data_IF_622612120419
#
_entry.id   IF_622612120419
#
_cell.length_a   1.000
_cell.length_b   1.000
_cell.length_c   1.000
_cell.angle_alpha   90.00
_cell.angle_beta   90.00
_cell.angle_gamma   90.00
#
_symmetry.space_group_name_H-M   'P 1'
#
loop_
_entity.id
_entity.type
_entity.pdbx_description
1 polymer ?
#
# COMPACT_ATOMS: atom_id res chain seq x y z
N UNK A 1 -11.38 3.10 -16.28
CA UNK A 1 -10.53 2.15 -15.56
C UNK A 1 -11.54 0.88 -15.16
N UNK A 2 -12.78 0.65 -15.90
CA UNK A 2 -13.48 -0.26 -16.01
C UNK A 2 -12.80 -1.74 -16.49
N UNK A 3 -11.74 -1.57 -17.70
CA UNK A 3 -11.17 -2.30 -18.46
C UNK A 3 -10.13 -3.35 -18.14
N UNK A 4 -9.53 -2.61 -16.89
CA UNK A 4 -8.67 -3.60 -16.15
C UNK A 4 -9.45 -4.74 -15.37
N UNK A 5 -10.20 -4.31 -14.76
CA UNK A 5 -11.03 -6.16 -14.29
C UNK A 5 -12.15 -6.45 -15.44
N UNK A 6 -12.20 -5.97 -16.17
CA UNK A 6 -13.01 -6.56 -17.38
C UNK A 6 -11.71 -7.56 -18.10
N UNK A 7 -10.76 -6.97 -18.19
CA UNK A 7 -9.81 -7.40 -18.88
C UNK A 7 -9.17 -9.06 -18.66
N UNK A 8 -9.09 -8.89 -17.15
CA UNK A 8 -9.10 -10.40 -16.24
C UNK A 8 -10.18 -10.91 -16.35
N UNK A 9 -11.59 -10.51 -16.80
CA UNK A 9 -12.72 -11.62 -16.44
C UNK A 9 -13.01 -11.79 -17.94
N UNK A 10 -12.46 -10.94 -18.59
CA UNK A 10 -13.29 -11.29 -20.35
C UNK A 10 -12.02 -12.77 -21.14
N UNK A 11 -10.90 -12.83 -20.63
CA UNK A 11 -9.98 -13.73 -21.28
C UNK A 11 -9.58 -15.13 -19.92
N UNK A 12 -10.63 -15.96 -20.78
CA UNK A 12 -10.20 -17.41 -19.87
C UNK A 12 -9.18 -17.83 -19.54
N UNK A 13 -7.79 -17.39 -19.60
CA UNK A 13 -6.84 -17.71 -19.66
C UNK A 13 -6.68 -17.53 -17.75
N UNK A 14 -7.42 -16.43 -17.66
CA UNK A 14 -6.66 -15.69 -16.21
C UNK A 14 -8.16 -15.70 -15.21
N UNK A 15 -8.52 -16.75 -15.54
CA UNK A 15 -10.10 -17.31 -14.90
C UNK A 15 -9.15 -17.84 -13.24
N UNK A 16 -9.39 -17.33 -12.38
CA UNK A 16 -8.58 -17.73 -10.81
C UNK A 16 -7.05 -17.57 -10.49
N UNK A 17 -7.08 -16.31 -11.44
CA UNK A 17 -5.85 -15.57 -11.12
C UNK A 17 -6.71 -14.22 -10.14
N UNK A 18 -5.42 -13.79 -9.06
CA UNK A 18 -5.75 -12.76 -8.30
C UNK A 18 -4.81 -11.37 -8.58
N UNK A 19 -5.98 -10.43 -9.37
CA UNK A 19 -5.19 -8.53 -9.34
C UNK A 19 -4.49 -8.56 -8.26
N UNK A 20 -3.29 -7.89 -8.14
CA UNK A 20 -2.90 -6.96 -6.83
C UNK A 20 -1.85 -6.05 -7.81
N UNK A 21 -1.88 -4.87 -6.79
CA UNK A 21 -0.94 -3.73 -6.96
C UNK A 21 0.56 -4.00 -5.97
N UNK A 22 1.59 -2.98 -6.77
CA UNK A 22 2.63 -2.94 -5.51
C UNK A 22 3.44 -2.07 -6.13
N UNK A 23 4.13 -1.09 -5.30
CA UNK A 23 5.52 -0.77 -5.37
C UNK A 23 5.69 0.10 -4.07
N UNK A 24 7.05 0.82 -4.41
CA UNK A 24 8.15 1.21 -3.71
C UNK A 24 7.87 3.03 -3.68
N UNK A 25 8.09 3.54 -2.85
CA UNK A 25 8.04 5.43 -2.50
C UNK A 25 6.32 5.80 -3.28
N UNK A 26 6.95 6.71 -3.67
CA UNK A 26 5.50 7.00 -4.62
C UNK A 26 4.80 6.28 -5.22
N UNK A 27 5.72 5.31 -5.98
CA UNK A 27 5.18 4.02 -6.52
C UNK A 27 4.11 3.22 -5.59
N UNK A 28 4.41 2.92 -4.10
CA UNK A 28 3.85 2.38 -3.15
C UNK A 28 2.64 3.37 -3.23
N UNK A 29 2.61 4.41 -2.92
CA UNK A 29 1.30 5.14 -2.40
C UNK A 29 0.41 4.85 -4.00
N UNK A 30 1.04 5.03 -5.54
CA UNK A 30 0.48 4.56 -6.21
C UNK A 30 -0.63 3.58 -6.44
N UNK A 31 -0.06 2.16 -5.91
CA UNK A 31 -0.27 1.56 -5.93
C UNK A 31 -1.96 0.99 -5.14
N UNK A 32 -1.85 1.44 -3.71
CA UNK A 32 -2.91 1.44 -2.75
C UNK A 32 -4.00 2.45 -3.76
N UNK A 33 -3.90 3.10 -4.21
CA UNK A 33 -5.03 4.39 -5.03
C UNK A 33 -5.55 3.56 -6.28
N UNK A 34 -4.75 2.97 -7.08
CA UNK A 34 -5.03 2.10 -8.10
C UNK A 34 -5.70 0.90 -7.42
N UNK A 35 -5.68 0.19 -6.22
CA UNK A 35 -6.12 -1.07 -6.15
C UNK A 35 -7.57 -0.42 -4.98
N UNK A 36 -7.96 0.78 -4.30
CA UNK A 36 -8.86 1.42 -4.37
C UNK A 36 -9.50 1.71 -5.61
N UNK A 37 -9.42 2.18 -5.89
CA UNK A 37 -9.84 3.05 -7.26
C UNK A 37 -10.53 1.66 -8.53
N UNK A 38 -10.12 0.80 -8.60
CA UNK A 38 -10.34 -0.66 -9.09
C UNK A 38 -11.02 -1.61 -8.67
N UNK A 39 -10.99 -1.77 -6.94
CA UNK A 39 -11.92 -2.46 -6.47
C UNK A 39 -13.45 -2.12 -6.37
N UNK A 40 -14.43 -3.61 -6.14
CA UNK A 40 -15.44 -3.27 -6.54
C UNK A 40 -15.86 -4.31 -5.17
N UNK A 41 -17.33 -4.32 -5.12
CA UNK A 41 -17.92 -5.17 -4.10
C UNK A 41 -17.75 -6.96 -4.25
N UNK A 42 -17.66 -6.90 -5.88
CA UNK A 42 -17.62 -8.51 -6.37
C UNK A 42 -16.15 -9.08 -6.20
N UNK A 43 -14.86 -7.89 -6.61
CA UNK A 43 -13.89 -7.82 -6.91
C UNK A 43 -12.93 -6.61 -6.17
N UNK A 44 -12.58 -7.32 -4.95
CA UNK A 44 -11.51 -6.34 -3.79
C UNK A 44 -10.10 -6.75 -4.38
N UNK A 45 -9.09 -5.75 -5.03
CA UNK A 45 -8.18 -5.93 -4.99
C UNK A 45 -7.16 -5.56 -4.16
N UNK A 46 -5.67 -6.42 -3.91
CA UNK A 46 -5.01 -5.98 -3.01
C UNK A 46 -3.66 -5.37 -3.54
N UNK A 47 -3.31 -4.32 -2.60
CA UNK A 47 -2.11 -3.84 -2.85
C UNK A 47 -1.16 -3.98 -1.70
N UNK A 48 0.38 -4.22 -2.10
CA UNK A 48 1.25 -4.77 -1.39
C UNK A 48 2.25 -3.15 -1.47
N UNK A 49 2.63 -1.98 -0.58
CA UNK A 49 2.82 -0.98 -0.26
C UNK A 49 4.14 -0.65 0.35
N UNK A 50 5.12 -0.52 -0.18
CA UNK A 50 6.31 -0.67 0.22
C UNK A 50 6.94 0.88 0.84
N UNK A 51 7.31 1.27 2.27
CA UNK A 51 7.89 2.21 2.56
C UNK A 51 6.78 3.57 1.68
N UNK A 52 5.79 3.15 1.39
CA UNK A 52 5.11 4.41 0.13
C UNK A 52 4.81 5.49 1.14
N UNK A 53 4.51 6.99 0.35
CA UNK A 53 3.70 7.83 0.84
C UNK A 53 2.72 7.84 0.81
N UNK A 54 2.04 9.14 1.89
CA UNK A 54 0.46 8.78 2.04
C UNK A 54 0.00 9.79 1.41
N UNK A 55 -1.44 9.46 1.10
CA UNK A 55 -2.39 10.53 0.34
C UNK A 55 -2.99 11.48 0.94
N UNK A 56 -2.75 12.60 0.40
CA UNK A 56 -3.55 13.91 1.61
C UNK A 56 -5.04 13.50 1.37
N UNK A 57 -5.44 14.29 2.50
CA UNK A 57 -7.02 14.12 3.16
C UNK A 57 -7.74 14.23 2.02
N UNK A 58 -7.43 15.30 0.92
CA UNK A 58 -8.54 15.69 -0.43
C UNK A 58 -8.98 14.43 -0.99
N UNK A 59 -7.48 13.63 -1.68
CA UNK A 59 -7.50 12.88 -2.32
C UNK A 59 -8.35 11.23 -1.24
N UNK A 60 -8.00 11.07 -0.28
CA UNK A 60 -8.51 9.95 0.53
C UNK A 60 -10.44 10.15 0.57
N UNK A 61 -10.75 10.98 1.17
CA UNK A 61 -12.28 11.86 1.00
C UNK A 61 -12.68 11.38 -0.42
N UNK A 62 -11.98 11.99 -1.23
CA UNK A 62 -12.47 12.01 -2.79
C UNK A 62 -13.11 10.27 -2.85
N UNK A 63 -11.73 9.22 -2.80
CA UNK A 63 -11.83 8.03 -2.50
C UNK A 63 -13.02 7.27 -2.31
N UNK A 64 -12.82 7.84 -0.89
CA UNK A 64 -14.52 7.51 0.66
C UNK A 64 -15.65 7.33 -0.44
N UNK A 65 -15.66 8.92 -0.42
CA UNK A 65 -16.75 8.77 -1.39
C UNK A 65 -17.74 8.43 -3.04
N UNK A 66 -16.68 7.85 -3.44
CA UNK A 66 -16.56 7.18 -4.42
C UNK A 66 -17.59 5.66 -3.84
N UNK A 67 -16.47 5.15 -2.58
CA UNK A 67 -16.72 3.67 -2.71
C UNK A 67 -18.10 3.48 -1.36
N UNK A 68 -18.65 4.39 -0.80
CA UNK A 68 -19.62 4.38 0.63
C UNK A 68 -18.90 3.64 1.13
N UNK A 69 -19.74 4.06 2.50
CA UNK A 69 -19.08 3.47 3.67
C UNK A 69 -18.50 1.81 4.14
N UNK A 70 -19.67 0.72 3.20
CA UNK A 70 -19.31 -0.94 3.44
C UNK A 70 -18.29 -1.28 1.97
N UNK A 71 -17.92 -0.96 1.11
CA UNK A 71 -17.21 -1.42 -0.08
C UNK A 71 -15.72 -0.69 0.08
N UNK A 72 -15.44 0.65 0.69
CA UNK A 72 -14.35 1.00 1.14
C UNK A 72 -13.90 -0.21 2.22
N UNK A 73 -14.81 -0.26 3.15
CA UNK A 73 -13.88 -1.20 5.20
C UNK A 73 -13.27 -2.50 3.77
N UNK A 74 -13.86 -3.04 3.32
CA UNK A 74 -13.24 -4.71 2.49
C UNK A 74 -12.21 -4.36 1.50
N UNK A 75 -11.90 -3.09 0.97
CA UNK A 75 -11.19 -2.58 -0.09
C UNK A 75 -10.09 -2.02 0.83
N UNK A 76 -9.85 -1.63 2.10
CA UNK A 76 -8.82 -0.87 2.87
C UNK A 76 -8.28 -2.12 3.71
N UNK A 77 -9.06 -3.31 4.30
CA UNK A 77 -8.57 -4.20 4.45
C UNK A 77 -7.85 -5.52 3.70
N UNK A 78 -7.47 -4.87 2.26
CA UNK A 78 -6.79 -5.71 1.71
C UNK A 78 -5.56 -4.73 0.74
N UNK A 79 -5.41 -3.65 1.79
CA UNK A 79 -4.06 -2.42 1.30
C UNK A 79 -3.30 -2.62 2.43
N UNK A 80 -1.87 -3.26 2.01
CA UNK A 80 -0.76 -3.58 3.32
C UNK A 80 0.66 -2.24 3.52
N UNK A 81 0.66 -1.58 3.92
CA UNK A 81 1.78 -0.66 3.90
C UNK A 81 3.00 -1.54 4.86
N UNK A 82 3.97 -1.51 3.93
CA UNK A 82 5.30 -1.61 5.01
C UNK A 82 6.59 -1.11 5.19
N UNK A 83 6.89 -0.83 5.89
CA UNK A 83 8.20 0.22 6.07
C UNK A 83 8.90 0.07 7.50
N UNK A 84 9.88 0.16 7.00
CA UNK A 84 11.30 0.38 8.51
C UNK A 84 11.22 1.23 8.93
N UNK A 85 11.22 1.12 10.42
CA UNK A 85 11.75 2.16 11.30
C UNK A 85 11.94 2.88 11.14
N UNK A 86 11.63 3.88 11.52
CA UNK A 86 12.55 5.37 11.48
C UNK A 86 12.79 5.75 9.34
N UNK A 87 12.06 5.23 8.71
CA UNK A 87 11.45 5.59 7.09
C UNK A 87 10.81 6.61 7.54
N UNK A 88 11.06 8.09 6.87
CA UNK A 88 10.57 9.11 6.80
C UNK A 88 8.96 9.30 6.22
N UNK A 89 9.22 8.90 4.49
CA UNK A 89 8.39 9.35 3.26
C UNK A 89 7.00 8.18 4.02
N UNK A 90 6.62 7.76 4.77
CA UNK A 90 5.07 7.42 5.39
C UNK A 90 4.84 7.91 6.48
N UNK A 91 5.50 8.99 7.00
CA UNK A 91 5.32 10.26 7.63
C UNK A 91 5.28 11.29 7.36
N UNK A 92 5.69 11.47 5.74
CA UNK A 92 6.17 13.49 5.47
C UNK A 92 4.84 13.73 5.42
N UNK A 93 3.78 14.29 5.95
CA UNK A 93 2.74 14.53 5.76
C UNK A 93 2.45 14.69 7.66
N UNK A 94 3.23 14.44 8.45
CA UNK A 94 3.28 14.98 9.72
C UNK A 94 2.24 16.31 9.56
N UNK A 95 2.63 17.35 9.16
CA UNK A 95 2.12 18.86 9.08
C UNK A 95 0.26 18.59 9.84
N UNK A 96 -0.03 17.89 8.41
CA UNK A 96 -1.52 17.37 8.43
C UNK A 96 -1.56 15.76 9.00
N UNK A 97 -2.59 15.50 9.92
CA UNK A 97 -2.82 14.37 10.72
C UNK A 97 -3.69 13.32 9.04
N UNK A 98 -2.90 12.82 8.56
CA UNK A 98 -3.71 12.14 7.38
C UNK A 98 -2.49 10.80 8.09
N UNK A 99 -3.67 9.54 8.13
CA UNK A 99 -3.20 8.25 8.17
C UNK A 99 -2.84 7.55 7.02
N UNK A 100 -2.42 6.50 6.55
CA UNK A 100 -2.42 5.87 5.45
C UNK A 100 -3.89 4.71 5.86
N UNK A 101 -4.44 4.99 4.44
CA UNK A 101 -5.49 3.61 3.92
C UNK A 101 -4.79 2.31 4.32
N UNK A 102 -5.35 1.37 5.02
CA UNK A 102 -5.13 0.26 5.24
C UNK A 102 -4.52 -0.17 6.09
N UNK A 103 -3.54 -1.32 6.34
CA UNK A 103 -2.90 -1.78 7.52
C UNK A 103 -1.82 -1.62 7.08
N UNK A 104 -1.07 -1.22 8.35
CA UNK A 104 0.12 -0.87 8.66
C UNK A 104 1.46 -1.78 9.52
N UNK A 105 2.05 -1.94 8.64
CA UNK A 105 3.46 -3.68 9.11
C UNK A 105 5.00 -2.69 9.20
N UNK A 106 5.10 -2.73 10.56
CA UNK A 106 6.48 -1.84 10.82
C UNK A 106 7.61 -2.96 10.75
N UNK A 107 8.57 -3.02 9.74
CA UNK A 107 9.66 -3.77 10.42
C UNK A 107 11.02 -2.99 10.88
N UNK A 108 11.13 -3.54 12.01
CA UNK A 108 12.76 -3.15 13.04
C UNK A 108 13.26 -2.74 12.04
N UNK A 109 14.18 -1.98 12.73
CA UNK A 109 15.71 -1.80 11.80
C UNK A 109 16.90 -2.54 12.47
N UNK A 110 17.30 -3.52 11.52
CA UNK A 110 17.98 -4.84 12.41
C UNK A 110 19.33 -4.21 12.38
N UNK A 111 19.72 -3.08 12.15
CA UNK A 111 21.66 -2.94 12.14
C UNK A 111 21.63 -2.27 13.39
N UNK A 112 22.91 -2.60 13.93
CA UNK A 112 23.54 -2.14 15.28
C UNK A 112 23.93 -0.84 15.42
N UNK A 113 23.71 0.19 14.24
CA UNK A 113 23.79 1.40 13.37
C UNK A 113 22.13 1.91 13.24
N UNK A 114 21.69 2.44 13.96
CA UNK A 114 20.56 2.73 13.21
C UNK A 114 20.69 3.57 12.12
N UNK A 115 19.72 3.69 10.71
CA UNK A 115 20.34 4.01 9.65
C UNK A 115 19.40 5.22 9.30
N UNK A 116 19.72 6.82 8.64
CA UNK A 116 19.27 7.75 9.06
C UNK A 116 17.79 7.61 8.35
N UNK A 117 17.46 8.27 8.19
CA UNK A 117 15.69 8.34 7.39
C UNK A 117 15.81 7.82 5.92
N UNK A 118 16.55 8.57 5.08
CA UNK A 118 16.77 8.31 3.70
C UNK A 118 17.19 6.75 3.89
N UNK A 119 18.18 6.24 4.53
CA UNK A 119 18.69 4.73 4.39
C UNK A 119 17.87 3.72 4.55
N UNK A 120 16.79 4.35 5.51
CA UNK A 120 15.80 3.52 6.63
C UNK A 120 14.67 2.49 5.19
N UNK A 121 14.55 4.02 4.19
CA UNK A 121 13.72 4.48 3.14
C UNK A 121 14.37 3.46 1.74
N UNK A 122 14.82 3.57 1.42
CA UNK A 122 16.30 2.74 0.23
C UNK A 122 16.53 1.41 0.38
N UNK A 123 16.91 1.31 1.91
CA UNK A 123 17.06 0.21 2.35
C UNK A 123 16.20 -1.00 2.79
N UNK A 124 14.65 -0.56 2.63
CA UNK A 124 13.68 -1.54 3.43
C UNK A 124 13.90 -2.81 2.89
N UNK A 125 14.44 -3.47 1.76
CA UNK A 125 14.65 -4.77 1.25
C UNK A 125 15.91 -5.80 1.96
N UNK A 126 16.69 -5.00 2.50
CA UNK A 126 18.03 -5.03 3.61
C UNK A 126 17.66 -5.75 4.79
N UNK A 127 16.58 -4.64 5.23
CA UNK A 127 16.39 -4.94 6.70
C UNK A 127 15.26 -6.00 7.01
N UNK A 128 14.27 -5.92 5.84
CA UNK A 128 13.27 -7.14 5.65
C UNK A 128 14.30 -8.62 5.54
N UNK A 129 15.25 -8.77 4.81
CA UNK A 129 15.71 -10.13 4.88
C UNK A 129 16.09 -10.29 6.36
N UNK A 130 16.92 -9.14 6.99
CA UNK A 130 17.74 -9.63 8.21
C UNK A 130 16.58 -9.73 9.06
N UNK A 131 15.78 -9.14 9.45
CA UNK A 131 14.26 -9.47 10.37
C UNK A 131 14.06 -10.40 9.76
N UNK A 132 13.57 -11.38 8.49
CA UNK A 132 12.98 -12.59 8.26
C UNK A 132 13.85 -13.78 8.44
N UNK A 133 15.33 -13.71 8.90
CA UNK A 133 16.47 -14.80 9.08
C UNK A 133 16.57 -14.95 10.41
N UNK A 134 15.72 -13.44 11.33
CA UNK A 134 16.23 -13.56 12.72
C UNK A 134 14.65 -14.18 13.11
N UNK A 135 13.62 -14.44 12.66
CA UNK A 135 12.01 -14.88 13.04
C UNK A 135 12.24 -15.87 12.74
#
# INVERSE_FOLDING_TARGET
>A
MHNLQQLVQMDGEWNGYRLSTSGHSLGGGLAAYAALKVSSKENVILAECFSSAQFGRGLQRDLLKQHGSLDLEKAMHNINHHYVEGDVIPKMDKFFAVDHIGKINIIPQATNKKDNFLAAHSNYVKHSLIYALQT
#
